data_IF_598254514055
#
_entry.id   IF_598254514055
#
_cell.length_a   1.000
_cell.length_b   1.000
_cell.length_c   1.000
_cell.angle_alpha   90.00
_cell.angle_beta   90.00
_cell.angle_gamma   90.00
#
_symmetry.space_group_name_H-M   'P 1'
#
loop_
_entity.id
_entity.type
_entity.pdbx_description
1 polymer ?
#
# COMPACT_ATOMS: atom_id res chain seq x y z
N UNK A 1 -2.01 2.80 3.26
CA UNK A 1 -1.42 2.27 4.59
C UNK A 1 -0.16 1.37 4.18
N UNK A 2 0.63 2.19 5.32
CA UNK A 2 1.83 1.37 5.16
C UNK A 2 1.69 -0.10 6.22
N UNK A 3 1.35 -0.90 5.94
CA UNK A 3 1.86 -2.14 6.92
C UNK A 3 3.36 -2.33 7.31
N UNK A 4 3.95 -1.57 8.01
CA UNK A 4 5.12 -2.18 9.15
C UNK A 4 5.12 -3.81 9.29
N UNK A 5 5.11 -4.73 8.15
CA UNK A 5 6.05 -5.89 8.35
C UNK A 5 6.89 -5.75 8.30
N UNK A 6 7.58 -5.41 9.21
CA UNK A 6 9.52 -5.84 9.87
C UNK A 6 9.09 -5.35 11.29
N UNK A 7 10.44 -6.27 12.24
CA UNK A 7 11.00 -6.11 13.45
C UNK A 7 11.10 -4.68 13.59
N UNK A 8 10.90 -3.57 12.69
CA UNK A 8 11.70 -2.42 13.38
C UNK A 8 9.85 -1.96 13.34
N UNK A 9 10.44 -0.86 14.20
CA UNK A 9 9.37 -0.03 15.03
C UNK A 9 8.87 1.26 14.01
N UNK A 10 9.50 1.73 13.16
CA UNK A 10 10.22 2.97 12.00
C UNK A 10 10.29 2.63 10.71
N UNK A 11 9.73 3.03 9.95
CA UNK A 11 10.42 3.59 8.59
C UNK A 11 10.39 4.73 7.90
N UNK A 12 10.88 5.02 6.98
CA UNK A 12 11.40 6.44 6.56
C UNK A 12 12.82 6.50 6.95
N UNK A 13 13.38 8.19 6.45
CA UNK A 13 14.89 8.29 6.46
C UNK A 13 14.65 8.86 8.27
N UNK A 14 16.16 9.15 8.59
CA UNK A 14 16.33 9.79 9.68
C UNK A 14 15.64 10.85 10.45
N UNK A 15 15.32 11.87 9.19
CA UNK A 15 14.12 12.98 9.40
C UNK A 15 12.98 13.10 8.87
N UNK A 16 12.57 12.00 8.21
CA UNK A 16 11.23 11.64 8.35
C UNK A 16 10.83 10.07 8.25
N UNK A 17 10.96 9.74 9.78
CA UNK A 17 10.49 8.66 10.16
C UNK A 17 9.51 8.73 10.56
N UNK A 18 8.65 7.46 10.47
CA UNK A 18 7.59 7.00 10.27
C UNK A 18 7.33 5.75 11.54
N UNK A 19 6.58 6.44 12.31
CA UNK A 19 6.72 5.49 13.68
C UNK A 19 5.14 4.96 13.86
N UNK A 20 4.67 4.07 14.63
CA UNK A 20 3.34 3.74 14.73
C UNK A 20 2.69 4.56 15.40
N UNK A 21 3.06 5.55 15.99
CA UNK A 21 2.02 6.59 17.07
C UNK A 21 1.80 7.39 15.70
N UNK A 22 2.61 7.82 14.90
CA UNK A 22 2.84 9.11 14.03
C UNK A 22 2.09 8.83 12.75
N UNK A 23 1.61 7.33 12.27
CA UNK A 23 0.95 6.81 11.33
C UNK A 23 -0.46 6.80 12.31
N UNK A 24 -0.50 6.45 13.33
CA UNK A 24 -2.10 6.19 14.17
C UNK A 24 -2.69 7.53 13.79
N UNK A 25 -1.92 8.58 14.13
CA UNK A 25 -2.41 10.18 14.37
C UNK A 25 -2.89 10.67 12.85
N UNK A 26 -1.76 9.95 11.95
CA UNK A 26 -2.15 10.56 10.54
C UNK A 26 -4.31 9.60 10.32
N UNK A 27 -3.79 8.45 10.80
CA UNK A 27 -4.78 7.54 10.15
C UNK A 27 -6.30 8.32 10.64
N UNK A 28 -6.36 8.64 12.22
CA UNK A 28 -7.40 9.38 12.87
C UNK A 28 -7.71 10.82 12.02
N UNK A 29 -6.74 11.52 11.87
CA UNK A 29 -6.82 12.91 11.43
C UNK A 29 -7.08 12.65 10.07
N UNK A 30 -7.35 11.40 8.94
CA UNK A 30 -7.71 11.68 7.65
C UNK A 30 -9.21 10.55 8.02
N UNK A 31 -9.04 10.29 8.92
CA UNK A 31 -10.77 9.60 8.82
C UNK A 31 -11.57 10.49 9.43
N UNK A 32 -11.05 11.38 10.43
CA UNK A 32 -12.24 12.61 10.70
C UNK A 32 -12.43 13.76 9.61
N UNK A 33 -11.58 13.25 8.66
CA UNK A 33 -11.60 14.05 7.49
C UNK A 33 -12.63 13.67 6.26
N UNK A 34 -12.60 12.38 6.41
CA UNK A 34 -13.68 11.39 5.60
C UNK A 34 -12.74 10.99 4.38
N UNK A 35 -11.16 11.05 4.79
CA UNK A 35 -10.68 10.59 3.68
C UNK A 35 -10.79 9.04 3.07
N UNK A 36 -10.13 8.17 2.08
CA UNK A 36 -10.59 7.28 1.54
C UNK A 36 -8.88 6.83 1.35
N UNK A 37 -9.41 5.59 2.09
CA UNK A 37 -8.27 4.64 2.24
C UNK A 37 -8.07 3.26 1.10
N UNK A 38 -7.15 3.33 0.28
CA UNK A 38 -6.39 2.42 -0.52
C UNK A 38 -5.63 1.54 -0.12
N UNK A 39 -6.00 0.00 -0.29
CA UNK A 39 -4.77 -1.02 0.06
C UNK A 39 -4.73 -1.62 -1.23
N UNK A 40 -3.59 -1.20 -1.71
CA UNK A 40 -2.53 -1.53 -2.85
C UNK A 40 -2.45 -2.84 -3.12
N UNK A 41 -2.91 -3.57 -4.07
CA UNK A 41 -2.21 -5.01 -4.76
C UNK A 41 -0.93 -5.53 -4.16
N UNK A 42 0.16 -4.63 -4.36
CA UNK A 42 0.79 -4.82 -4.60
C UNK A 42 1.62 -4.88 -3.23
N UNK A 43 0.91 -4.28 -1.75
CA UNK A 43 1.39 -4.00 -0.78
C UNK A 43 0.33 -5.03 0.27
N UNK A 44 -0.29 -5.79 -0.47
CA UNK A 44 -1.08 -6.83 0.14
C UNK A 44 -0.24 -7.61 -0.16
N UNK A 45 0.48 -8.20 -1.56
CA UNK A 45 1.75 -9.42 -1.73
C UNK A 45 2.81 -9.16 -1.13
N UNK A 46 3.73 -7.70 -0.58
CA UNK A 46 4.74 -7.85 -0.01
C UNK A 46 4.78 -7.90 0.83
N UNK A 47 3.18 -7.82 1.88
CA UNK A 47 3.24 -7.99 3.34
C UNK A 47 3.29 -9.10 3.67
N UNK A 48 2.30 -9.79 2.34
CA UNK A 48 1.93 -11.52 2.89
C UNK A 48 3.08 -12.32 2.99
N UNK A 49 4.22 -12.10 2.01
CA UNK A 49 5.64 -12.91 1.44
C UNK A 49 6.33 -12.35 3.13
N UNK A 50 6.77 -10.95 3.19
CA UNK A 50 6.90 -10.32 4.65
C UNK A 50 6.94 -11.41 5.74
N UNK A 51 5.19 -11.42 5.89
CA UNK A 51 4.84 -12.50 7.07
C UNK A 51 5.57 -13.66 6.92
N UNK A 52 5.51 -14.55 6.06
CA UNK A 52 6.02 -15.56 5.78
C UNK A 52 7.51 -15.87 6.04
N UNK A 53 8.13 -14.70 6.38
CA UNK A 53 9.47 -15.06 6.40
C UNK A 53 10.27 -14.65 7.81
N UNK A 54 9.35 -14.15 8.60
CA UNK A 54 9.32 -13.26 9.75
C UNK A 54 9.89 -14.33 10.76
N UNK A 55 10.54 -14.51 11.84
CA UNK A 55 10.57 -15.04 13.07
C UNK A 55 9.08 -14.64 14.13
N UNK A 56 8.60 -15.79 14.82
CA UNK A 56 7.30 -15.01 15.51
C UNK A 56 6.01 -15.44 15.27
N UNK A 57 5.23 -14.88 15.70
CA UNK A 57 4.03 -15.47 15.26
C UNK A 57 2.81 -14.83 14.32
N UNK A 58 3.24 -15.40 12.85
CA UNK A 58 3.09 -15.13 11.38
C UNK A 58 1.19 -15.36 11.80
N UNK A 59 0.35 -16.04 12.22
CA UNK A 59 -0.87 -15.99 12.26
C UNK A 59 -1.77 -15.06 13.18
N UNK A 60 -0.86 -14.40 14.08
CA UNK A 60 -1.57 -12.66 14.54
C UNK A 60 -0.83 -12.08 13.17
N UNK A 61 0.08 -12.26 12.61
CA UNK A 61 0.46 -10.77 11.53
C UNK A 61 -0.94 -11.06 10.73
N UNK A 62 -1.04 -12.68 9.89
CA UNK A 62 -1.79 -12.82 9.00
C UNK A 62 -3.52 -12.37 8.85
N UNK A 63 -3.55 -12.92 10.24
CA UNK A 63 -4.65 -12.58 10.92
C UNK A 63 -4.81 -10.78 10.78
N UNK A 64 -4.75 -10.30 11.57
CA UNK A 64 -4.43 -8.56 11.41
C UNK A 64 -4.56 -8.32 9.64
N UNK A 65 -3.57 -8.51 8.69
CA UNK A 65 -3.82 -8.17 7.31
C UNK A 65 -4.90 -8.97 7.09
N UNK A 66 -5.75 -10.16 6.73
CA UNK A 66 -6.54 -10.52 6.87
C UNK A 66 -7.76 -9.87 7.02
N UNK A 67 -7.92 -9.08 8.53
CA UNK A 67 -8.68 -8.12 8.87
C UNK A 67 -9.03 -7.32 7.57
N UNK A 68 -7.50 -6.27 7.15
CA UNK A 68 -7.38 -5.25 6.23
C UNK A 68 -7.94 -5.42 4.87
N UNK A 69 -7.90 -6.76 4.42
CA UNK A 69 -8.34 -7.53 3.31
C UNK A 69 -9.93 -7.44 3.19
N UNK A 70 -10.56 -7.93 4.04
CA UNK A 70 -12.24 -7.99 4.41
C UNK A 70 -12.46 -6.55 4.26
N UNK A 71 -11.89 -5.52 4.76
CA UNK A 71 -12.35 -4.15 4.59
C UNK A 71 -12.75 -4.03 3.89
N UNK A 72 -11.46 -3.89 3.07
CA UNK A 72 -11.34 -3.31 1.68
C UNK A 72 -12.10 -4.28 0.40
N UNK A 73 -12.29 -5.80 0.63
CA UNK A 73 -13.34 -6.92 -0.27
C UNK A 73 -14.41 -6.09 -0.09
N UNK A 74 -15.07 -5.65 0.81
CA UNK A 74 -16.58 -5.06 1.01
C UNK A 74 -16.59 -3.80 1.21
N UNK A 75 -15.63 -3.05 0.94
CA UNK A 75 -15.81 -1.44 0.48
C UNK A 75 -16.14 -0.74 1.73
N UNK A 76 -15.84 -1.68 3.04
CA UNK A 76 -16.44 -0.94 4.70
C UNK A 76 -15.53 0.35 4.53
N UNK A 77 -15.98 1.93 4.80
CA UNK A 77 -15.65 2.88 4.65
C UNK A 77 -14.55 3.20 6.15
N UNK A 78 -13.52 3.24 5.59
CA UNK A 78 -12.71 4.36 4.68
C UNK A 78 -12.77 3.80 4.07
N UNK A 79 -12.25 2.00 3.55
CA UNK A 79 -11.57 1.82 2.64
C UNK A 79 -12.35 1.89 1.03
N UNK A 80 -11.68 1.88 -0.08
CA UNK A 80 -12.03 1.90 -1.15
C UNK A 80 -11.85 0.45 -1.67
N UNK A 81 -13.18 0.41 -2.63
CA UNK A 81 -13.72 -1.49 -3.03
C UNK A 81 -12.08 -1.55 -3.22
N UNK A 82 -11.62 -2.96 -3.38
CA UNK A 82 -10.44 -3.69 -3.82
C UNK A 82 -10.53 -4.00 -5.41
N UNK A 83 -11.93 -3.80 -5.82
CA UNK A 83 -11.80 -4.06 -7.61
C UNK A 83 -11.22 -2.70 -8.22
N UNK A 84 -11.69 -1.56 -7.81
CA UNK A 84 -11.17 -0.41 -8.42
C UNK A 84 -9.64 -0.35 -8.94
N UNK A 85 -8.77 -1.47 -8.56
CA UNK A 85 -7.36 -1.53 -9.15
C UNK A 85 -7.75 -2.76 -10.32
N UNK A 86 -8.36 -3.31 -10.84
CA UNK A 86 -8.48 -4.30 -12.08
C UNK A 86 -7.96 -3.61 -13.04
N UNK A 87 -8.14 -2.26 -13.20
CA UNK A 87 -7.84 -1.46 -14.47
C UNK A 87 -6.36 -1.75 -14.46
N UNK A 88 -5.67 -1.66 -13.30
CA UNK A 88 -4.25 -1.50 -13.02
C UNK A 88 -3.56 -2.36 -13.88
N UNK A 89 -4.42 -3.99 -13.79
CA UNK A 89 -3.43 -5.54 -14.38
C UNK A 89 -4.00 -5.59 -15.68
N UNK A 90 -4.89 -4.61 -16.44
CA UNK A 90 -5.33 -4.89 -17.62
C UNK A 90 -4.67 -4.70 -18.54
N UNK A 91 -4.64 -5.37 -19.90
CA UNK A 91 -3.24 -5.97 -21.05
C UNK A 91 -2.62 -4.26 -21.71
N UNK A 92 -2.93 -3.24 -21.44
CA UNK A 92 -1.98 -1.86 -22.21
C UNK A 92 -1.37 -1.52 -20.82
N UNK A 93 -2.35 -1.37 -19.79
CA UNK A 93 -1.57 -1.42 -18.57
C UNK A 93 0.16 -2.24 -18.21
N UNK A 94 -0.48 -3.26 -18.85
CA UNK A 94 0.94 -4.36 -18.22
C UNK A 94 1.86 -3.84 -19.45
N UNK A 95 1.63 -4.00 -20.30
CA UNK A 95 2.28 -3.31 -21.69
C UNK A 95 3.31 -2.32 -21.29
N UNK A 96 2.43 -1.02 -20.61
CA UNK A 96 3.26 0.18 -20.42
C UNK A 96 4.36 0.06 -19.21
N UNK A 97 3.67 -0.90 -18.23
CA UNK A 97 4.56 -1.33 -17.24
C UNK A 97 5.54 -2.09 -17.66
N UNK A 98 5.68 -3.14 -18.30
CA UNK A 98 6.61 -3.78 -18.98
C UNK A 98 7.91 -3.21 -19.79
N UNK A 99 7.49 -1.84 -20.49
CA UNK A 99 8.29 -1.23 -20.97
C UNK A 99 8.99 0.08 -19.69
N UNK A 100 8.21 0.55 -19.14
CA UNK A 100 8.81 1.30 -18.00
C UNK A 100 9.64 1.05 -17.00
N UNK A 101 9.35 0.56 -15.97
CA UNK A 101 9.43 -0.82 -15.33
C UNK A 101 10.98 -1.10 -15.05
N UNK A 102 11.28 -1.57 -16.52
CA UNK A 102 12.96 -2.10 -16.71
C UNK A 102 13.95 -0.68 -16.15
N UNK A 103 13.63 0.72 -16.56
CA UNK A 103 14.39 1.99 -16.28
C UNK A 103 14.07 1.94 -14.42
N UNK A 104 13.43 2.06 -13.74
CA UNK A 104 13.40 2.27 -12.34
C UNK A 104 13.59 0.81 -11.63
N UNK A 105 13.89 -0.16 -12.40
CA UNK A 105 14.43 -1.27 -11.16
C UNK A 105 15.97 -1.19 -11.88
N UNK A 106 16.38 -0.54 -12.71
CA UNK A 106 17.74 -0.07 -12.65
C UNK A 106 18.49 0.93 -12.05
N UNK A 107 17.32 1.98 -10.62
CA UNK A 107 17.38 2.46 -9.75
C UNK A 107 17.07 1.98 -9.07
N UNK A 108 17.06 0.63 -8.51
CA UNK A 108 16.62 -0.26 -7.49
C UNK A 108 14.87 -0.33 -6.89
N UNK A 109 13.89 0.53 -7.67
CA UNK A 109 12.44 0.47 -7.40
C UNK A 109 11.87 -0.93 -8.05
N UNK A 110 11.37 -1.74 -6.66
CA UNK A 110 10.65 -2.71 -7.40
C UNK A 110 9.39 -2.51 -8.06
N UNK A 111 9.02 -3.33 -8.39
CA UNK A 111 7.86 -4.13 -9.51
C UNK A 111 6.49 -3.29 -8.61
N UNK A 112 6.55 -3.66 -7.05
CA UNK A 112 5.44 -3.21 -6.19
C UNK A 112 5.46 -1.73 -6.08
N UNK A 113 6.86 -1.00 -6.06
CA UNK A 113 6.80 0.49 -6.03
C UNK A 113 6.31 1.02 -7.17
N UNK A 114 6.99 0.21 -7.93
CA UNK A 114 6.00 0.99 -9.65
C UNK A 114 4.88 0.82 -9.53
N UNK A 115 3.81 -0.35 -8.98
CA UNK A 115 2.46 -0.51 -9.05
C UNK A 115 1.97 0.20 -7.80
N UNK A 116 2.11 0.67 -6.92
CA UNK A 116 2.24 1.49 -6.36
C UNK A 116 1.57 3.13 -6.64
N UNK A 117 2.75 3.45 -6.82
CA UNK A 117 2.27 5.29 -8.13
C UNK A 117 1.88 4.90 -8.71
N UNK A 118 1.38 3.61 -9.86
CA UNK A 118 0.45 3.68 -10.50
C UNK A 118 -1.15 3.72 -9.53
N UNK A 119 -0.95 3.20 -8.81
CA UNK A 119 -2.61 3.15 -7.80
C UNK A 119 -2.63 4.71 -7.16
N UNK A 120 -1.35 5.42 -6.91
CA UNK A 120 -2.00 6.79 -6.56
C UNK A 120 -2.04 8.10 -7.79
N UNK A 121 -1.40 7.66 -8.90
CA UNK A 121 -1.51 7.97 -9.95
C UNK A 121 -2.97 7.93 -10.40
N UNK A 122 -4.12 6.79 -11.20
CA UNK A 122 -5.34 6.34 -10.77
C UNK A 122 -6.28 7.35 -10.06
N UNK A 123 -6.09 7.36 -8.84
CA UNK A 123 -6.47 8.43 -7.99
C UNK A 123 -6.38 9.74 -8.35
N UNK A 124 -5.71 10.21 -8.62
CA UNK A 124 -4.75 11.52 -9.02
C UNK A 124 -5.56 12.00 -10.01
N UNK A 125 -5.89 11.15 -11.17
CA UNK A 125 -6.16 11.20 -12.29
C UNK A 125 -7.74 11.90 -12.24
N UNK A 126 -8.33 10.85 -11.23
CA UNK A 126 -9.97 11.38 -10.88
C UNK A 126 -9.79 12.28 -10.23
N UNK A 127 -9.18 13.40 -9.67
CA UNK A 127 -9.43 14.06 -9.09
C UNK A 127 -9.15 14.41 -7.60
N UNK A 128 -8.40 13.00 -7.17
CA UNK A 128 -8.25 13.14 -5.92
C UNK A 128 -6.70 13.89 -5.57
N UNK A 129 -6.68 14.60 -4.01
CA UNK A 129 -5.03 14.59 -3.79
C UNK A 129 -4.86 13.38 -3.10
N UNK A 130 -3.48 12.81 -3.52
CA UNK A 130 -3.48 11.86 -2.94
C UNK A 130 -2.03 11.64 -2.05
N UNK A 131 -1.96 10.88 -1.22
CA UNK A 131 -0.36 10.69 -0.01
C UNK A 131 -0.47 9.48 -0.32
N UNK A 132 0.80 8.89 -0.42
CA UNK A 132 1.40 7.85 -0.26
C UNK A 132 2.44 7.42 0.79
N UNK A 133 1.70 6.61 1.67
CA UNK A 133 2.51 6.67 2.73
C UNK A 133 3.44 5.49 2.58
N UNK A 134 4.85 6.00 2.36
CA UNK A 134 6.12 4.71 1.67
C UNK A 134 7.19 5.44 2.77
N UNK A 135 7.99 4.05 3.05
CA UNK A 135 9.32 4.50 4.01
C UNK A 135 10.60 4.27 3.05
#
# INVERSE_FOLDING_TARGET
>A
MLLVASAKEEAGAHEDRWTHARIDTLLQAEQAKHSTFVLPVATLIETGNHIAQVAGDRFSLATKLADYLRLAADACSPWAAFTEQADLWQADNLRALSENWPALAAQNLSIGDATIKDVAEYYHKAGYTVEILTG
#
